data_IF_659678664763
#
_entry.id   IF_659678664763
#
_cell.length_a   1.000
_cell.length_b   1.000
_cell.length_c   1.000
_cell.angle_alpha   90.00
_cell.angle_beta   90.00
_cell.angle_gamma   90.00
#
_symmetry.space_group_name_H-M   'P 1'
#
loop_
_entity.id
_entity.type
_entity.pdbx_description
1 polymer ?
#
# COMPACT_ATOMS: atom_id res chain seq x y z
N UNK A 1 24.51 74.83 -30.78
CA UNK A 1 23.31 75.15 -30.91
C UNK A 1 22.79 76.40 -29.80
N UNK A 2 21.56 76.92 -30.55
CA UNK A 2 20.51 77.82 -30.04
C UNK A 2 20.43 77.48 -28.99
N UNK A 3 20.49 78.10 -27.66
CA UNK A 3 20.24 77.84 -26.02
C UNK A 3 18.71 77.37 -26.01
N UNK A 4 17.83 77.82 -26.82
CA UNK A 4 16.68 77.71 -27.11
C UNK A 4 16.33 76.16 -27.63
N UNK A 5 17.10 75.25 -28.22
CA UNK A 5 16.93 74.06 -29.14
C UNK A 5 17.16 73.38 -27.65
N UNK A 6 17.98 73.05 -27.17
CA UNK A 6 18.56 72.88 -26.32
C UNK A 6 17.92 72.08 -24.89
N UNK A 7 16.94 73.41 -24.14
CA UNK A 7 15.88 73.36 -23.41
C UNK A 7 14.79 72.83 -23.46
N UNK A 8 13.81 73.07 -24.88
CA UNK A 8 12.99 72.33 -25.31
C UNK A 8 13.05 70.96 -26.15
N UNK A 9 14.06 70.16 -26.23
CA UNK A 9 14.02 69.21 -26.44
C UNK A 9 15.16 67.96 -25.57
N UNK A 10 16.32 68.87 -25.45
CA UNK A 10 17.09 67.78 -24.64
C UNK A 10 16.71 67.41 -23.05
N UNK A 11 16.24 68.39 -22.73
CA UNK A 11 15.90 68.58 -21.12
C UNK A 11 14.40 67.54 -21.04
N UNK A 12 13.51 67.94 -21.44
CA UNK A 12 12.35 66.46 -21.46
C UNK A 12 12.64 65.58 -21.77
N UNK A 13 13.58 64.54 -23.23
CA UNK A 13 14.03 63.91 -22.82
C UNK A 13 14.82 63.28 -22.48
N UNK A 14 15.13 63.80 -21.46
CA UNK A 14 16.36 63.55 -20.64
C UNK A 14 15.39 63.31 -19.20
N UNK A 15 14.65 64.02 -18.74
CA UNK A 15 13.70 63.80 -17.79
C UNK A 15 12.72 62.60 -18.06
N UNK A 16 12.65 62.67 -19.27
CA UNK A 16 11.13 61.49 -19.35
C UNK A 16 12.39 60.05 -19.34
N UNK A 17 14.19 59.80 -20.06
CA UNK A 17 14.71 59.10 -19.58
C UNK A 17 15.13 58.44 -18.07
N UNK A 18 15.46 59.84 -17.16
CA UNK A 18 15.37 59.60 -15.56
C UNK A 18 14.16 58.96 -15.40
N UNK A 19 12.79 59.52 -15.51
CA UNK A 19 11.63 59.11 -14.94
C UNK A 19 11.39 57.73 -15.16
N UNK A 20 11.49 57.34 -16.56
CA UNK A 20 11.98 55.73 -16.47
C UNK A 20 12.18 54.69 -15.85
N UNK A 21 13.79 54.98 -15.48
CA UNK A 21 15.13 55.06 -14.68
C UNK A 21 13.99 54.41 -12.98
N UNK A 22 13.94 55.56 -12.74
CA UNK A 22 13.29 56.17 -11.85
C UNK A 22 12.18 54.88 -11.21
N UNK A 23 11.05 54.60 -12.20
CA UNK A 23 9.86 53.77 -12.36
C UNK A 23 10.59 52.50 -12.68
N UNK A 24 11.44 51.78 -13.09
CA UNK A 24 12.15 50.69 -13.33
C UNK A 24 13.09 50.20 -12.12
N UNK A 25 13.81 50.97 -11.27
CA UNK A 25 14.34 50.64 -10.11
C UNK A 25 13.47 50.66 -8.78
N UNK A 26 11.96 51.35 -9.29
CA UNK A 26 11.33 51.16 -7.91
C UNK A 26 10.47 50.05 -7.85
N UNK A 27 10.34 49.05 -9.06
CA UNK A 27 9.62 48.47 -9.35
C UNK A 27 10.32 46.97 -9.10
N UNK A 28 11.59 47.37 -9.71
CA UNK A 28 12.37 45.69 -9.07
C UNK A 28 12.30 45.58 -7.78
N UNK A 29 11.78 44.38 -7.93
CA UNK A 29 12.12 43.70 -6.33
C UNK A 29 13.05 42.43 -6.28
N UNK A 30 14.15 42.97 -5.57
CA UNK A 30 15.27 41.80 -5.66
C UNK A 30 14.29 40.16 -4.84
N UNK A 31 15.19 39.55 -5.84
CA UNK A 31 14.76 37.52 -5.28
C UNK A 31 14.57 37.87 -3.92
N UNK A 32 14.19 37.30 -2.76
CA UNK A 32 14.05 37.79 -1.40
C UNK A 32 14.94 36.68 -0.85
N UNK A 33 15.33 35.68 -1.61
CA UNK A 33 16.25 34.76 -0.94
C UNK A 33 17.02 34.83 -2.41
N UNK A 34 18.79 34.57 -1.73
CA UNK A 34 19.87 33.80 -3.02
C UNK A 34 19.16 32.11 -3.15
N UNK A 35 19.62 32.11 -4.24
CA UNK A 35 19.67 30.58 -5.04
C UNK A 35 20.71 29.59 -3.88
N UNK A 36 20.18 28.33 -3.76
CA UNK A 36 19.10 27.90 -3.86
C UNK A 36 17.72 28.73 -3.03
N UNK A 37 18.12 29.21 -2.00
CA UNK A 37 16.64 30.00 -1.14
C UNK A 37 15.87 30.25 -1.98
N UNK A 38 14.34 29.92 -1.13
CA UNK A 38 12.98 30.17 -1.55
C UNK A 38 12.63 29.57 -2.96
N UNK A 39 13.48 28.64 -3.60
CA UNK A 39 13.01 27.83 -5.10
C UNK A 39 11.57 27.38 -4.42
N UNK A 40 11.30 26.58 -5.00
CA UNK A 40 9.98 25.99 -4.57
C UNK A 40 10.86 23.92 -4.83
N UNK A 41 10.26 23.44 -4.22
CA UNK A 41 10.62 22.13 -3.87
C UNK A 41 10.83 21.44 -4.97
N UNK A 42 11.87 20.60 -5.74
CA UNK A 42 11.88 20.02 -6.26
C UNK A 42 10.92 19.09 -6.49
N UNK A 43 9.95 18.75 -7.48
CA UNK A 43 9.21 17.52 -7.67
C UNK A 43 9.88 16.41 -7.55
N UNK A 44 9.66 15.05 -7.18
CA UNK A 44 10.08 14.00 -8.15
C UNK A 44 10.29 13.70 -9.35
N UNK A 45 11.22 13.82 -10.44
CA UNK A 45 11.36 13.52 -11.17
C UNK A 45 11.61 12.09 -11.87
N UNK A 46 11.45 11.36 -13.37
CA UNK A 46 11.41 10.42 -14.27
C UNK A 46 12.97 9.92 -14.09
N UNK A 47 14.00 10.98 -14.08
CA UNK A 47 15.68 10.44 -14.40
C UNK A 47 15.76 8.99 -13.49
N UNK A 48 17.06 8.63 -13.83
CA UNK A 48 17.40 7.53 -13.43
C UNK A 48 18.24 7.33 -11.98
N UNK A 49 18.37 8.43 -11.72
CA UNK A 49 19.45 9.13 -10.69
C UNK A 49 18.24 8.84 -9.03
N UNK A 50 18.70 8.14 -8.21
CA UNK A 50 17.76 7.87 -7.11
C UNK A 50 17.41 9.81 -6.27
N UNK A 51 16.09 9.71 -6.14
CA UNK A 51 15.90 10.77 -5.40
C UNK A 51 15.33 10.90 -4.23
N UNK A 52 15.80 11.63 -3.32
CA UNK A 52 15.20 11.76 -1.98
C UNK A 52 13.90 12.75 -1.97
N UNK A 53 12.97 12.50 -1.01
CA UNK A 53 11.92 13.78 -0.95
C UNK A 53 11.87 13.52 0.80
N UNK A 54 12.24 15.08 1.34
CA UNK A 54 11.81 14.83 2.91
C UNK A 54 10.69 14.50 3.18
N UNK A 55 9.43 14.12 3.80
CA UNK A 55 7.92 14.02 4.29
C UNK A 55 7.30 13.17 3.82
N UNK A 56 6.36 13.33 3.87
CA UNK A 56 5.55 12.05 3.07
C UNK A 56 5.16 12.16 1.56
N UNK A 57 5.00 11.36 1.15
CA UNK A 57 4.32 10.92 0.03
C UNK A 57 3.28 10.30 -0.33
N UNK A 58 2.32 10.86 -0.85
CA UNK A 58 1.14 10.34 -0.94
C UNK A 58 0.94 9.74 -2.80
N UNK A 59 0.29 8.83 -2.80
CA UNK A 59 0.08 8.76 -4.44
C UNK A 59 -1.58 8.65 -4.18
N UNK A 60 -2.24 9.46 -4.58
CA UNK A 60 -3.62 9.40 -4.93
C UNK A 60 -4.42 7.86 -5.98
N UNK A 61 -3.85 7.43 -6.60
CA UNK A 61 -4.00 6.42 -7.66
C UNK A 61 -3.35 5.22 -7.18
N UNK A 62 -2.80 4.20 -8.16
CA UNK A 62 -2.68 3.27 -8.11
C UNK A 62 -1.01 3.05 -8.42
N UNK A 63 -0.62 2.52 -6.84
CA UNK A 63 1.45 2.58 -7.21
C UNK A 63 2.04 1.30 -7.70
N UNK A 64 2.27 1.60 -9.10
CA UNK A 64 2.39 0.54 -10.12
C UNK A 64 4.00 0.32 -9.94
N UNK A 65 4.93 -0.48 -9.57
CA UNK A 65 6.16 -0.63 -9.76
C UNK A 65 6.15 -1.86 -11.23
N UNK A 66 7.36 -1.51 -12.05
CA UNK A 66 7.58 -1.98 -13.01
C UNK A 66 8.96 -2.96 -13.04
N UNK A 67 9.30 -2.47 -11.87
CA UNK A 67 10.41 -2.87 -11.07
C UNK A 67 10.86 -3.49 -10.10
N UNK A 68 12.11 -4.01 -9.43
CA UNK A 68 11.59 -4.17 -7.69
C UNK A 68 11.23 -2.91 -6.95
N UNK A 69 10.17 -3.18 -5.91
CA UNK A 69 9.65 -2.15 -5.30
C UNK A 69 10.08 -2.42 -3.85
N UNK A 70 10.97 -1.42 -3.08
CA UNK A 70 11.44 -1.69 -1.62
C UNK A 70 10.42 -1.15 -1.05
N UNK A 71 10.00 -1.42 0.16
CA UNK A 71 9.38 -0.74 1.41
C UNK A 71 10.07 -1.09 2.47
N UNK A 72 11.45 -0.19 3.51
CA UNK A 72 11.90 -0.04 4.29
C UNK A 72 11.86 1.06 5.39
N UNK A 73 11.31 0.23 6.52
CA UNK A 73 11.63 1.88 7.59
C UNK A 73 12.96 1.45 8.19
N UNK A 74 13.52 2.56 7.39
CA UNK A 74 15.24 2.81 8.14
C UNK A 74 16.29 1.67 8.72
N UNK A 75 16.54 0.87 8.00
CA UNK A 75 17.28 -0.36 8.49
C UNK A 75 16.57 -1.40 9.46
N UNK A 76 15.40 -1.87 9.66
CA UNK A 76 14.69 -2.37 9.89
C UNK A 76 14.46 -4.05 9.07
N UNK A 77 14.86 -5.44 9.35
CA UNK A 77 14.95 -6.34 8.31
C UNK A 77 13.08 -6.17 8.42
N UNK A 78 13.18 -6.15 6.97
CA UNK A 78 11.67 -6.89 6.44
C UNK A 78 11.50 -8.04 5.87
N UNK A 79 12.66 -8.78 5.96
CA UNK A 79 12.66 -10.27 5.59
C UNK A 79 11.00 -11.28 6.42
N UNK A 80 10.72 -11.67 5.88
CA UNK A 80 9.30 -12.39 6.40
C UNK A 80 8.39 -11.84 6.85
N UNK A 81 7.99 -10.59 6.16
CA UNK A 81 7.10 -9.74 6.96
C UNK A 81 6.38 -9.06 5.74
N UNK A 82 4.78 -9.09 6.47
CA UNK A 82 3.96 -8.36 6.00
C UNK A 82 3.67 -7.30 5.94
N UNK A 83 3.46 -5.95 5.13
CA UNK A 83 2.87 -4.92 5.56
C UNK A 83 1.26 -4.94 5.70
N UNK A 84 0.90 -4.29 6.72
CA UNK A 84 -0.90 -4.20 7.23
C UNK A 84 -0.82 -3.07 7.84
N UNK A 85 -1.84 -2.86 7.73
CA UNK A 85 -2.35 -1.08 7.71
C UNK A 85 -3.68 -1.79 9.19
N UNK A 86 -3.35 -0.54 10.19
CA UNK A 86 -4.25 -0.69 11.26
C UNK A 86 -5.65 -0.04 10.65
N UNK A 87 -6.69 0.12 11.90
CA UNK A 87 -7.86 0.93 11.67
C UNK A 87 -7.74 2.29 11.82
N UNK A 88 -6.75 2.81 11.87
CA UNK A 88 -6.39 4.22 11.64
C UNK A 88 -5.44 3.83 10.06
N UNK A 89 -5.23 3.58 9.36
CA UNK A 89 -4.37 3.17 8.39
C UNK A 89 -3.25 3.38 8.13
N UNK A 90 -2.53 3.25 9.24
CA UNK A 90 -1.20 3.15 9.74
C UNK A 90 -0.49 1.88 9.19
N UNK A 91 0.68 2.14 8.02
CA UNK A 91 1.33 0.71 7.86
C UNK A 91 2.30 0.26 8.91
N UNK A 92 2.26 -1.02 9.28
CA UNK A 92 3.34 -1.60 9.82
C UNK A 92 4.00 -2.75 9.95
N UNK A 93 5.01 -3.20 9.88
CA UNK A 93 5.61 -4.69 9.16
C UNK A 93 5.49 -5.29 10.12
N UNK A 94 4.45 -6.63 9.88
CA UNK A 94 3.89 -7.68 11.18
C UNK A 94 4.63 -8.60 10.23
N UNK A 95 5.30 -9.44 11.36
CA UNK A 95 5.74 -11.23 10.98
C UNK A 95 4.70 -11.88 9.83
N UNK A 96 5.20 -12.25 8.93
CA UNK A 96 3.98 -13.29 8.38
C UNK A 96 3.93 -14.69 8.69
N UNK A 97 2.72 -14.73 9.15
CA UNK A 97 2.07 -15.87 9.70
C UNK A 97 2.46 -17.37 9.20
N UNK A 98 2.97 -18.05 10.06
CA UNK A 98 3.47 -19.27 8.84
C UNK A 98 2.33 -20.06 8.18
N UNK A 99 2.13 -19.92 6.94
CA UNK A 99 1.13 -19.91 5.77
C UNK A 99 0.42 -19.15 4.69
N UNK A 100 1.22 -17.94 4.97
CA UNK A 100 0.94 -16.72 3.98
C UNK A 100 -0.98 -16.54 4.24
N UNK A 101 -1.49 -16.23 4.58
CA UNK A 101 -2.97 -15.44 4.90
C UNK A 101 -3.43 -15.29 6.05
N UNK A 102 -4.07 -14.12 6.31
CA UNK A 102 -5.18 -13.53 7.37
C UNK A 102 -4.81 -14.45 8.81
N UNK A 103 -5.15 -13.73 9.95
CA UNK A 103 -5.90 -14.13 10.93
C UNK A 103 -6.92 -14.46 11.03
N UNK A 104 -7.43 -15.92 10.38
CA UNK A 104 -8.74 -16.57 10.09
C UNK A 104 -8.41 -17.72 10.51
N UNK A 105 -9.98 -17.54 10.53
CA UNK A 105 -10.34 -19.25 11.03
C UNK A 105 -10.45 -20.61 10.20
N UNK A 106 -9.32 -21.77 10.23
CA UNK A 106 -9.72 -22.71 9.23
C UNK A 106 -9.99 -23.74 10.78
N UNK A 107 -10.81 -25.34 9.52
CA UNK A 107 -11.29 -26.38 10.19
C UNK A 107 -10.09 -27.51 9.78
N UNK A 108 -9.84 -28.00 10.78
CA UNK A 108 -8.55 -28.92 10.47
C UNK A 108 -9.59 -30.22 10.83
N UNK A 109 -8.89 -31.13 10.02
CA UNK A 109 -9.77 -32.56 10.01
C UNK A 109 -8.41 -33.80 10.41
N UNK A 110 -7.14 -33.18 10.47
CA UNK A 110 -5.83 -33.86 10.72
C UNK A 110 -5.66 -34.45 12.37
N UNK A 111 -6.38 -33.74 13.16
CA UNK A 111 -6.28 -34.59 14.49
C UNK A 111 -5.48 -32.96 15.44
N UNK A 112 -5.13 -31.83 14.79
CA UNK A 112 -4.66 -30.67 15.57
C UNK A 112 -4.22 -29.52 14.07
N UNK A 113 -3.77 -28.04 15.28
CA UNK A 113 -3.92 -27.22 14.35
C UNK A 113 -2.53 -27.41 13.91
N UNK A 114 -2.32 -26.70 12.92
CA UNK A 114 -1.04 -26.49 12.16
C UNK A 114 -0.38 -25.54 13.13
N UNK A 115 0.91 -25.07 12.91
CA UNK A 115 1.84 -24.07 13.88
C UNK A 115 1.39 -22.82 13.65
N UNK A 116 1.40 -21.97 14.62
CA UNK A 116 1.05 -20.61 14.55
C UNK A 116 -0.99 -20.47 14.63
N UNK A 117 -1.19 -21.24 14.70
CA UNK A 117 -3.05 -21.62 15.15
C UNK A 117 -3.32 -22.60 16.34
N UNK A 118 -4.04 -21.71 17.00
CA UNK A 118 -4.83 -22.12 18.00
C UNK A 118 -6.14 -22.67 18.13
N UNK A 119 -5.61 -23.67 18.88
CA UNK A 119 -7.29 -24.94 19.22
C UNK A 119 -8.15 -24.23 19.55
N UNK A 120 -9.39 -23.50 19.23
CA UNK A 120 -10.41 -22.47 19.48
C UNK A 120 -11.56 -24.05 20.17
N UNK A 121 -11.61 -25.17 19.71
CA UNK A 121 -12.33 -26.29 19.82
C UNK A 121 -12.82 -26.84 19.11
N UNK A 122 -13.83 -27.89 18.56
CA UNK A 122 -14.01 -29.14 18.13
C UNK A 122 -15.18 -28.54 17.23
N UNK A 123 -15.04 -28.79 15.91
CA UNK A 123 -15.74 -28.53 14.92
C UNK A 123 -16.85 -29.63 14.80
N UNK A 124 -16.80 -30.60 15.53
CA UNK A 124 -17.14 -31.41 15.52
C UNK A 124 -16.74 -33.05 14.69
N UNK A 125 -17.65 -33.68 14.35
CA UNK A 125 -17.20 -35.07 13.74
C UNK A 125 -17.16 -35.01 12.53
N UNK A 126 -16.33 -35.97 11.64
CA UNK A 126 -16.25 -35.83 10.11
C UNK A 126 -16.11 -37.01 9.94
N UNK A 127 -16.35 -37.23 8.40
CA UNK A 127 -16.32 -39.01 7.97
C UNK A 127 -16.86 -39.01 6.47
N UNK A 128 -17.69 -39.60 6.37
CA UNK A 128 -17.86 -40.38 5.05
C UNK A 128 -19.59 -40.95 4.86
N UNK A 129 -20.01 -40.41 4.07
CA UNK A 129 -21.79 -41.15 4.11
C UNK A 129 -21.65 -41.97 2.81
N UNK A 130 -21.88 -42.99 3.09
CA UNK A 130 -22.33 -44.48 1.86
C UNK A 130 -23.68 -44.71 2.03
N UNK A 131 -24.01 -45.64 0.93
CA UNK A 131 -24.90 -46.18 0.25
C UNK A 131 -24.36 -47.53 -0.06
N UNK A 132 -25.42 -48.39 0.55
CA UNK A 132 -24.90 -50.14 -0.21
C UNK A 132 -26.23 -50.01 -1.62
N UNK A 133 -25.70 -49.96 -2.80
CA UNK A 133 -27.42 -50.23 -3.58
C UNK A 133 -28.13 -51.58 -3.32
N UNK A 134 -29.17 -51.26 -3.37
CA UNK A 134 -29.97 -52.87 -3.09
C UNK A 134 -30.19 -53.50 -4.35
N UNK A 135 -29.02 -53.90 -4.71
CA UNK A 135 -28.94 -54.98 -6.49
C UNK A 135 -28.01 -54.57 -7.10
N UNK A 136 -26.83 -55.14 -6.79
CA UNK A 136 -25.68 -55.12 -7.98
C UNK A 136 -24.72 -54.79 -8.36
N UNK A 137 -23.69 -54.77 -6.80
CA UNK A 137 -22.81 -54.60 -7.16
C UNK A 137 -21.44 -53.60 -7.66
N UNK A 138 -22.43 -52.18 -8.38
CA UNK A 138 -21.96 -51.23 -8.98
C UNK A 138 -21.76 -49.72 -8.53
N UNK A 139 -22.73 -49.46 -7.81
CA UNK A 139 -23.07 -48.19 -7.08
C UNK A 139 -23.06 -48.42 -5.84
N UNK A 140 -21.56 -48.44 -5.50
CA UNK A 140 -20.89 -47.67 -4.02
C UNK A 140 -20.52 -46.36 -3.86
N UNK A 141 -21.17 -45.43 -3.58
CA UNK A 141 -20.94 -44.00 -3.77
C UNK A 141 -20.33 -43.80 -1.87
N UNK A 142 -19.03 -43.24 -1.68
CA UNK A 142 -18.92 -42.60 -0.50
C UNK A 142 -18.44 -40.95 -0.92
N UNK A 143 -19.45 -40.29 -0.07
CA UNK A 143 -19.36 -38.77 0.05
C UNK A 143 -18.93 -38.42 1.11
N UNK A 144 -18.00 -37.25 1.17
CA UNK A 144 -17.19 -36.40 2.44
C UNK A 144 -18.57 -36.44 3.16
N UNK A 145 -18.47 -36.27 4.57
CA UNK A 145 -19.30 -35.79 5.88
C UNK A 145 -18.69 -34.40 5.82
N UNK A 146 -18.72 -32.76 5.93
CA UNK A 146 -18.27 -32.37 6.58
C UNK A 146 -18.00 -32.43 8.23
N UNK A 147 -17.28 -31.52 8.67
CA UNK A 147 -17.74 -31.84 10.43
C UNK A 147 -18.99 -30.88 10.88
N UNK A 148 -20.12 -31.29 12.11
CA UNK A 148 -21.40 -31.33 12.09
C UNK A 148 -21.98 -31.61 11.30
N UNK A 149 -21.70 -32.21 10.17
CA UNK A 149 -22.76 -32.37 8.94
C UNK A 149 -23.24 -34.26 8.85
N UNK A 150 -24.87 -33.93 8.75
CA UNK A 150 -25.93 -35.09 9.14
C UNK A 150 -25.61 -36.12 7.46
N UNK A 151 -26.05 -37.58 7.02
CA UNK A 151 -25.93 -38.26 6.29
C UNK A 151 -28.01 -38.48 6.11
N UNK A 152 -28.16 -38.79 4.99
CA UNK A 152 -29.53 -38.87 4.71
C UNK A 152 -29.46 -41.03 4.67
N UNK A 153 -28.11 -41.49 4.57
CA UNK A 153 -27.87 -42.80 4.52
C UNK A 153 -26.83 -42.91 5.84
N UNK A 154 -26.24 -44.36 5.70
CA UNK A 154 -25.61 -45.02 6.69
C UNK A 154 -24.12 -43.92 6.62
N UNK A 155 -23.68 -43.93 7.90
CA UNK A 155 -22.46 -43.32 8.04
C UNK A 155 -21.46 -43.48 8.70
N UNK A 156 -20.00 -43.28 8.67
CA UNK A 156 -18.88 -43.64 9.41
C UNK A 156 -17.86 -42.17 9.51
N UNK A 157 -17.87 -42.63 11.14
CA UNK A 157 -17.00 -41.41 11.65
C UNK A 157 -15.30 -41.72 11.59
N UNK A 158 -14.86 -40.73 10.81
CA UNK A 158 -12.92 -41.04 10.71
C UNK A 158 -12.61 -40.48 11.31
N UNK A 159 -13.16 -39.46 12.28
CA UNK A 159 -12.57 -38.62 13.09
C UNK A 159 -13.06 -37.47 13.70
N UNK A 160 -12.07 -36.17 14.54
CA UNK A 160 -13.03 -35.05 14.89
C UNK A 160 -12.10 -34.23 14.44
N UNK A 161 -12.82 -32.69 13.69
CA UNK A 161 -12.06 -31.91 13.00
C UNK A 161 -12.35 -30.73 14.42
N UNK A 162 -11.60 -29.72 14.18
CA UNK A 162 -11.06 -28.68 15.32
C UNK A 162 -10.78 -27.57 14.62
N UNK A 163 -11.77 -26.23 15.49
CA UNK A 163 -11.56 -24.57 14.59
C UNK A 163 -10.15 -24.54 15.07
N UNK A 164 -9.30 -23.86 14.36
CA UNK A 164 -7.70 -23.14 14.79
C UNK A 164 -7.78 -22.16 14.11
N UNK A 165 -7.81 -21.31 14.98
CA UNK A 165 -7.57 -19.65 14.62
C UNK A 165 -6.12 -19.01 15.05
N UNK A 166 -5.58 -18.02 14.29
CA UNK A 166 -4.32 -16.96 14.57
C UNK A 166 -5.13 -15.91 15.37
#
# INVERSE_FOLDING_TARGET
MKPSFFLKTFLPVLSAIILVAGIAYSVWIEPTAAPPGNNVEAPINVGTSTQYKSGALGVGGLLAAYSGFWLNNNGQDVSGKVLTADASGFGSWQAQAAGGGGGGCYVSYSGGCLAGFTNKGSAGSWGYCYYYGGGGASDTGYHFRPAGGGCNWSSSTVGEAYVCCQ
#
